data_IF_561205318900
#
_entry.id   IF_561205318900
#
_cell.length_a   1.000
_cell.length_b   1.000
_cell.length_c   1.000
_cell.angle_alpha   90.00
_cell.angle_beta   90.00
_cell.angle_gamma   90.00
#
_symmetry.space_group_name_H-M   'P 1'
#
loop_
_entity.id
_entity.type
_entity.pdbx_description
1 polymer ?
#
# COMPACT_ATOMS: atom_id res chain seq x y z
N UNK A 1 -14.05 -17.10 -8.19
CA UNK A 1 -12.63 -16.50 -7.47
C UNK A 1 -12.83 -15.22 -7.46
N UNK A 2 -12.28 -14.73 -6.29
CA UNK A 2 -12.40 -13.05 -5.90
C UNK A 2 -11.05 -12.32 -6.52
N UNK A 3 -11.07 -11.47 -7.46
CA UNK A 3 -9.72 -11.00 -7.73
C UNK A 3 -9.22 -9.65 -6.80
N UNK A 4 -7.92 -9.77 -6.20
CA UNK A 4 -7.44 -8.96 -5.39
C UNK A 4 -7.90 -7.31 -5.48
N UNK A 5 -8.04 -6.78 -4.60
CA UNK A 5 -8.40 -5.16 -5.01
C UNK A 5 -6.86 -4.39 -4.32
N UNK A 6 -6.24 -4.56 -3.42
CA UNK A 6 -5.26 -4.14 -3.17
C UNK A 6 -3.96 -5.05 -2.78
N UNK A 7 -2.67 -4.70 -2.99
CA UNK A 7 -0.95 -5.48 -2.90
C UNK A 7 -0.41 -4.43 -1.91
N UNK A 8 0.46 -4.87 -1.06
CA UNK A 8 1.23 -4.77 0.12
C UNK A 8 2.58 -5.06 -0.21
N UNK A 9 4.05 -3.90 0.26
CA UNK A 9 4.80 -4.13 0.60
C UNK A 9 5.41 -3.52 1.68
N UNK A 10 6.51 -3.93 2.05
CA UNK A 10 7.31 -3.46 2.91
C UNK A 10 8.74 -3.75 2.57
N UNK A 11 9.56 -2.42 2.28
CA UNK A 11 10.37 -2.12 2.52
C UNK A 11 10.97 -1.97 3.83
N UNK A 12 12.15 -2.78 4.61
CA UNK A 12 13.08 -2.85 5.18
C UNK A 12 14.80 -2.86 5.38
N UNK A 13 15.67 -1.50 5.90
CA UNK A 13 16.62 -1.26 6.08
C UNK A 13 17.64 -1.70 6.59
N UNK A 14 19.02 -1.63 7.07
CA UNK A 14 19.50 -1.18 8.48
C UNK A 14 20.70 0.09 8.07
N UNK A 15 20.57 0.88 9.16
CA UNK A 15 21.90 2.18 9.28
C UNK A 15 22.73 1.60 10.02
N UNK A 16 23.65 1.25 9.53
CA UNK A 16 24.56 1.68 10.54
C UNK A 16 26.02 2.18 10.76
N UNK A 17 26.04 2.83 12.16
CA UNK A 17 27.13 3.82 12.77
C UNK A 17 28.06 2.75 13.11
N UNK A 18 29.39 3.95 13.35
CA UNK A 18 30.34 3.13 14.16
C UNK A 18 30.13 2.88 15.53
N UNK A 19 29.19 3.16 16.27
CA UNK A 19 28.40 2.81 17.90
C UNK A 19 27.60 1.54 17.76
N UNK A 20 26.63 1.53 16.58
CA UNK A 20 25.11 1.54 16.42
C UNK A 20 24.81 0.70 14.91
N UNK A 21 23.50 -0.36 14.97
CA UNK A 21 23.17 -0.37 13.77
C UNK A 21 21.44 -0.12 14.20
N UNK A 22 20.75 0.03 13.43
CA UNK A 22 19.14 0.72 13.48
C UNK A 22 18.82 -0.39 12.46
N UNK A 23 17.56 -0.67 12.62
CA UNK A 23 16.41 -1.48 11.83
C UNK A 23 15.45 -0.33 11.56
N UNK A 24 15.33 0.30 10.43
CA UNK A 24 14.10 1.05 9.32
C UNK A 24 13.32 0.15 8.56
N UNK A 25 11.98 0.41 8.45
CA UNK A 25 10.77 -0.26 7.64
C UNK A 25 9.91 1.04 6.57
N UNK A 26 9.33 0.61 6.21
CA UNK A 26 8.18 1.76 5.50
C UNK A 26 7.01 0.78 4.25
N UNK A 27 6.35 1.14 5.05
CA UNK A 27 4.89 0.66 4.49
C UNK A 27 4.44 1.20 3.41
N UNK A 28 3.79 0.11 2.02
CA UNK A 28 3.22 0.78 1.31
C UNK A 28 1.79 0.37 0.85
N UNK A 29 0.96 0.66 0.06
CA UNK A 29 -0.09 -0.38 -0.52
C UNK A 29 -0.42 0.71 -1.93
N UNK A 30 -0.64 -0.75 -2.88
CA UNK A 30 -1.09 -0.12 -4.27
C UNK A 30 -2.73 -0.62 -4.20
N UNK A 31 -3.63 0.17 -4.30
CA UNK A 31 -5.03 0.44 -4.77
C UNK A 31 -5.16 0.11 -5.98
N UNK A 32 -5.83 -0.93 -6.46
CA UNK A 32 -6.55 -0.96 -7.90
C UNK A 32 -7.64 -0.89 -8.06
N UNK A 33 -8.81 -1.11 -7.01
CA UNK A 33 -9.83 -0.68 -6.96
C UNK A 33 -10.02 0.20 -8.46
N UNK A 34 -10.31 1.60 -8.36
CA UNK A 34 -10.30 2.12 -9.66
C UNK A 34 -9.93 2.09 -10.82
N UNK A 35 -9.14 0.97 -10.83
CA UNK A 35 -9.51 0.36 -12.32
C UNK A 35 -10.09 -1.05 -12.34
N UNK A 36 -10.81 -1.32 -11.33
CA UNK A 36 -12.12 -2.65 -11.51
C UNK A 36 -13.21 -1.95 -11.50
N UNK A 37 -13.53 -0.77 -11.41
CA UNK A 37 -14.61 0.21 -11.66
C UNK A 37 -15.66 -0.44 -12.67
N UNK A 38 -14.56 -0.39 -14.02
CA UNK A 38 -15.77 -0.46 -15.33
C UNK A 38 -15.30 -2.02 -16.03
N UNK A 39 -14.79 -3.17 -15.20
CA UNK A 39 -14.93 -4.59 -15.50
C UNK A 39 -15.55 -4.81 -14.93
N UNK A 40 -16.87 -5.54 -16.02
CA UNK A 40 -17.77 -6.11 -15.12
C UNK A 40 -17.31 -7.50 -14.69
N UNK A 41 -18.06 -7.61 -13.05
CA UNK A 41 -17.60 -8.84 -12.59
C UNK A 41 -17.68 -9.90 -12.91
N UNK A 42 -18.97 -10.11 -13.32
CA UNK A 42 -19.35 -11.08 -13.88
C UNK A 42 -18.69 -11.69 -15.71
N UNK A 43 -18.55 -10.52 -16.34
CA UNK A 43 -17.63 -10.70 -17.27
C UNK A 43 -16.56 -10.68 -17.70
N UNK A 44 -15.77 -10.83 -16.25
CA UNK A 44 -14.33 -11.13 -16.22
C UNK A 44 -13.56 -12.10 -16.68
N UNK A 45 -14.58 -13.23 -17.15
CA UNK A 45 -13.57 -14.21 -17.79
C UNK A 45 -13.79 -15.31 -19.13
N UNK A 46 -14.85 -13.51 -19.99
CA UNK A 46 -14.80 -13.52 -21.69
C UNK A 46 -13.54 -13.59 -21.83
N UNK A 47 -13.02 -14.46 -23.08
CA UNK A 47 -11.59 -14.47 -23.56
C UNK A 47 -11.45 -13.40 -23.82
N UNK A 48 -10.20 -12.27 -23.05
CA UNK A 48 -10.03 -10.86 -24.06
C UNK A 48 -10.12 -11.22 -25.43
N UNK A 49 -10.62 -9.98 -26.41
CA UNK A 49 -11.12 -10.43 -27.78
C UNK A 49 -9.66 -10.09 -28.39
N UNK A 50 -9.15 -11.83 -29.07
CA UNK A 50 -7.84 -11.71 -29.88
C UNK A 50 -7.87 -10.79 -30.45
N UNK A 51 -8.54 -9.50 -30.84
CA UNK A 51 -8.39 -8.15 -31.46
C UNK A 51 -8.82 -6.69 -30.84
N UNK A 52 -9.29 -7.24 -29.79
CA UNK A 52 -9.59 -5.59 -28.88
C UNK A 52 -8.64 -4.73 -27.99
N UNK A 53 -8.64 -3.72 -28.16
CA UNK A 53 -7.68 -2.72 -26.84
C UNK A 53 -7.92 -3.44 -25.70
N UNK A 54 -7.62 -4.13 -24.46
CA UNK A 54 -7.38 -4.14 -23.60
C UNK A 54 -7.82 -2.34 -23.17
N UNK A 55 -9.43 -2.69 -21.78
CA UNK A 55 -9.72 -1.26 -21.38
C UNK A 55 -8.40 -0.51 -20.83
N UNK A 56 -8.90 0.39 -20.95
CA UNK A 56 -7.43 1.67 -20.71
C UNK A 56 -7.30 1.78 -18.84
N UNK A 57 -6.50 1.14 -18.70
CA UNK A 57 -6.50 0.71 -16.63
C UNK A 57 -6.05 2.33 -16.53
N UNK A 58 -6.18 2.87 -15.65
CA UNK A 58 -6.20 4.34 -15.01
C UNK A 58 -4.66 3.70 -14.06
N UNK A 59 -3.84 4.78 -13.75
CA UNK A 59 -2.49 4.22 -12.74
C UNK A 59 -2.85 3.71 -11.49
N UNK A 60 -2.10 2.45 -11.58
CA UNK A 60 -2.44 2.24 -9.72
C UNK A 60 -2.11 3.58 -8.62
N UNK A 61 -3.19 3.64 -8.03
CA UNK A 61 -2.68 4.78 -6.56
C UNK A 61 -1.91 3.98 -5.34
N UNK A 62 -0.48 4.46 -5.71
CA UNK A 62 0.27 4.05 -4.93
C UNK A 62 0.03 4.75 -3.29
N UNK A 63 0.57 4.37 -2.43
CA UNK A 63 0.17 5.16 -0.81
C UNK A 63 1.13 4.65 -0.07
N UNK A 64 1.94 5.52 0.65
CA UNK A 64 2.77 5.38 1.88
C UNK A 64 2.06 5.17 3.41
N UNK A 65 1.82 4.04 3.54
CA UNK A 65 0.90 4.16 4.97
C UNK A 65 1.63 3.00 5.87
N UNK A 66 0.99 3.49 7.71
CA UNK A 66 1.90 2.66 8.62
C UNK A 66 1.78 1.02 8.79
N UNK A 67 2.75 0.95 8.50
CA UNK A 67 3.55 -0.97 8.93
C UNK A 67 1.72 -1.17 9.95
N UNK A 68 1.58 -0.39 10.86
CA UNK A 68 0.36 -0.83 11.47
C UNK A 68 -1.28 -0.78 10.70
N UNK A 69 -1.24 -0.75 9.68
CA UNK A 69 -2.70 -0.52 8.97
C UNK A 69 -2.45 -1.78 8.04
N UNK A 70 -1.33 -2.01 7.46
CA UNK A 70 -1.17 -3.41 6.66
C UNK A 70 -1.17 -4.60 8.17
N UNK A 71 -1.12 -4.59 9.20
CA UNK A 71 -0.96 -5.54 9.80
C UNK A 71 -2.30 -5.99 10.12
N UNK A 72 -3.11 -4.92 10.57
CA UNK A 72 -4.72 -4.89 10.99
C UNK A 72 -5.06 -5.40 9.78
N UNK A 73 -4.79 -4.83 8.03
CA UNK A 73 -5.14 -5.68 7.11
C UNK A 73 -4.94 -7.30 6.58
N UNK A 74 -4.15 -7.57 7.39
CA UNK A 74 -3.40 -8.90 7.01
C UNK A 74 -3.01 -9.81 8.12
N UNK A 75 -3.22 -9.81 9.13
CA UNK A 75 -3.33 -10.10 10.57
C UNK A 75 -2.21 -11.16 10.35
N UNK A 76 -1.24 -10.35 9.90
CA UNK A 76 0.62 -10.57 9.72
C UNK A 76 1.19 -10.08 10.77
N UNK A 77 1.63 -11.04 11.62
CA UNK A 77 2.84 -10.88 12.87
C UNK A 77 3.82 -9.93 12.20
N UNK A 78 4.22 -8.78 11.84
CA UNK A 78 5.04 -7.73 11.76
C UNK A 78 5.46 -6.55 12.62
N UNK A 79 5.27 -7.08 13.83
CA UNK A 79 5.25 -6.52 14.74
C UNK A 79 6.81 -6.03 14.97
N UNK A 80 7.56 -6.30 14.98
CA UNK A 80 9.28 -5.92 14.81
C UNK A 80 9.12 -4.37 13.81
N UNK A 81 8.98 -4.99 12.12
CA UNK A 81 9.17 -3.77 11.26
C UNK A 81 8.24 -2.60 11.87
N UNK A 82 7.03 -2.96 12.53
CA UNK A 82 5.88 -2.06 12.58
C UNK A 82 6.36 -1.05 13.87
N UNK A 83 7.55 -1.50 14.46
CA UNK A 83 8.35 -0.37 15.60
C UNK A 83 9.11 0.02 15.10
N UNK A 84 10.03 -0.04 14.00
CA UNK A 84 10.88 0.50 12.87
C UNK A 84 10.54 1.32 11.68
N UNK A 85 9.32 1.41 12.27
CA UNK A 85 8.20 1.91 10.77
C UNK A 85 8.65 3.81 10.94
N UNK A 86 9.42 4.01 9.95
CA UNK A 86 9.67 5.66 9.49
C UNK A 86 8.44 6.58 8.98
N UNK A 87 7.40 5.76 8.63
CA UNK A 87 5.97 6.39 8.54
C UNK A 87 5.65 6.97 10.10
N UNK A 88 5.50 7.66 10.73
CA UNK A 88 5.33 8.08 11.67
C UNK A 88 3.68 8.71 11.64
N UNK A 89 2.98 7.70 12.57
CA UNK A 89 1.37 8.07 12.59
C UNK A 89 1.47 9.33 13.40
N UNK A 90 1.00 10.69 12.73
CA UNK A 90 1.08 11.86 13.74
C UNK A 90 0.04 11.45 15.05
N UNK A 91 0.65 11.68 16.34
CA UNK A 91 -0.11 10.81 17.51
C UNK A 91 -1.60 12.14 17.76
N UNK A 92 -1.61 12.86 17.00
CA UNK A 92 -3.12 13.63 17.08
C UNK A 92 -4.31 13.21 16.16
N UNK A 93 -4.06 12.02 15.38
CA UNK A 93 -5.41 12.10 14.49
C UNK A 93 -6.13 10.88 15.69
N UNK A 94 -7.00 11.53 16.05
CA UNK A 94 -8.10 10.73 16.44
C UNK A 94 -8.59 9.41 15.88
N UNK A 95 -8.65 8.65 16.77
CA UNK A 95 -9.35 7.30 16.50
C UNK A 95 -10.91 7.31 15.15
N UNK A 96 -11.47 8.61 14.91
CA UNK A 96 -12.68 8.25 14.28
C UNK A 96 -12.42 9.27 12.65
N UNK A 97 -10.89 9.31 12.33
CA UNK A 97 -10.18 9.98 10.44
C UNK A 97 -10.62 8.49 10.18
N UNK A 98 -11.49 8.46 8.91
CA UNK A 98 -11.00 7.49 7.95
C UNK A 98 -9.60 6.74 7.67
N UNK A 99 -9.23 6.07 7.60
CA UNK A 99 -8.23 5.03 7.70
C UNK A 99 -7.71 5.50 6.46
N UNK A 100 -8.03 5.90 5.28
CA UNK A 100 -7.48 5.94 3.72
C UNK A 100 -7.44 7.57 4.37
N UNK A 101 -7.47 8.41 4.88
CA UNK A 101 -7.04 9.64 5.25
C UNK A 101 -5.78 10.24 5.84
N UNK A 102 -5.54 8.75 6.30
CA UNK A 102 -4.26 9.10 6.76
C UNK A 102 -3.02 8.74 5.65
N UNK A 103 -3.16 7.42 4.64
CA UNK A 103 -2.57 7.40 3.47
C UNK A 103 -1.96 8.82 2.57
N UNK A 104 -0.58 8.68 2.63
CA UNK A 104 -0.48 9.74 1.69
C UNK A 104 -0.05 8.40 0.79
N UNK A 105 -1.11 9.67 -0.71
CA UNK A 105 -0.97 9.26 -1.55
C UNK A 105 0.15 9.71 -3.14
N UNK A 106 0.94 8.55 -3.05
CA UNK A 106 2.49 8.85 -3.99
C UNK A 106 2.33 8.97 -5.30
N UNK A 107 2.75 10.46 -5.84
CA UNK A 107 2.82 10.65 -7.41
C UNK A 107 3.97 10.20 -8.10
N UNK A 108 5.12 10.32 -6.64
CA UNK A 108 6.78 10.20 -7.45
C UNK A 108 6.93 9.72 -6.07
N UNK A 109 8.22 9.33 -6.14
CA UNK A 109 9.48 8.83 -5.18
C UNK A 109 9.67 9.85 -4.02
N UNK A 110 9.52 11.73 -4.38
CA UNK A 110 9.79 12.48 -3.44
C UNK A 110 8.95 12.42 -2.48
N UNK A 111 7.60 12.28 -2.46
CA UNK A 111 6.56 12.25 -1.89
C UNK A 111 6.72 11.38 -0.16
N UNK A 112 7.69 10.33 -0.60
CA UNK A 112 8.49 9.08 0.66
C UNK A 112 8.77 9.85 2.13
N UNK A 113 8.21 9.73 2.62
CA UNK A 113 8.60 10.28 4.09
C UNK A 113 9.62 8.79 4.76
N UNK A 114 10.81 9.19 5.09
CA UNK A 114 11.72 8.62 5.82
C UNK A 114 12.26 8.58 6.98
#
# INVERSE_FOLDING_TARGET
>A
MKIPQAFWKIAAWTTTTEDSTALHAAGFVLDQSPQLEDIDRDTGHAPAPMYGNPPALGPYRTYQVSIVDIIDRTELNLTVLSKTDVYAPAPAIRESTDRRTRWVELTDTAGIQL
#
